data_IF_288390559028
#
_entry.id   IF_288390559028
#
_cell.length_a   1.000
_cell.length_b   1.000
_cell.length_c   1.000
_cell.angle_alpha   90.00
_cell.angle_beta   90.00
_cell.angle_gamma   90.00
#
_symmetry.space_group_name_H-M   'P 1'
#
loop_
_entity.id
_entity.type
_entity.pdbx_description
1 polymer ?
#
# COMPACT_ATOMS: atom_id res chain seq x y z
N UNK A 1 2.59 10.62 5.31
CA UNK A 1 2.03 11.73 5.92
C UNK A 1 2.20 13.10 5.71
N UNK A 2 1.71 14.09 6.09
CA UNK A 2 2.29 15.26 5.61
C UNK A 2 3.27 15.99 6.65
N UNK A 3 3.50 17.12 6.52
CA UNK A 3 5.18 17.81 6.70
C UNK A 3 4.55 18.22 8.89
N UNK A 4 3.49 18.16 9.30
CA UNK A 4 3.19 18.09 10.58
C UNK A 4 3.35 16.74 11.59
N UNK A 5 3.59 15.79 10.49
CA UNK A 5 3.75 14.32 11.47
C UNK A 5 2.16 13.61 11.33
N UNK A 6 1.33 14.24 10.36
CA UNK A 6 0.05 13.55 10.28
C UNK A 6 -0.05 12.40 9.71
N UNK A 7 -0.74 11.35 10.11
CA UNK A 7 -1.00 10.42 8.56
C UNK A 7 -2.15 10.67 7.73
N UNK A 8 -1.93 10.76 6.28
CA UNK A 8 -2.81 10.73 4.85
C UNK A 8 -3.25 9.96 5.30
N UNK A 9 -4.84 9.43 5.00
CA UNK A 9 -5.13 7.97 5.48
C UNK A 9 -6.10 8.25 4.06
N UNK A 10 -6.27 7.50 3.06
CA UNK A 10 -7.20 7.88 1.80
C UNK A 10 -7.77 5.87 1.53
N UNK A 11 -8.70 5.43 2.24
CA UNK A 11 -9.07 4.49 2.27
C UNK A 11 -9.97 3.95 3.64
N UNK A 12 -9.95 3.07 4.47
CA UNK A 12 -10.75 2.73 5.48
C UNK A 12 -10.10 4.04 6.58
N UNK A 13 -11.19 4.35 6.89
CA UNK A 13 -11.26 5.74 7.98
C UNK A 13 -12.03 5.20 9.37
N UNK A 14 -11.46 4.54 10.33
CA UNK A 14 -12.67 4.34 11.32
C UNK A 14 -12.94 5.56 12.34
N UNK A 15 -14.10 5.56 12.46
CA UNK A 15 -14.57 6.86 13.41
C UNK A 15 -15.79 6.48 14.34
N UNK A 16 -15.80 7.56 15.55
CA UNK A 16 -16.77 6.80 16.37
C UNK A 16 -18.57 7.22 16.24
N UNK A 17 -19.20 6.26 16.53
CA UNK A 17 -20.70 5.96 16.28
C UNK A 17 -20.77 5.98 17.63
N UNK A 18 -22.65 6.25 17.57
CA UNK A 18 -23.08 5.84 19.10
C UNK A 18 -23.45 4.43 19.76
N UNK A 19 -23.30 3.52 18.90
CA UNK A 19 -23.12 1.93 19.03
C UNK A 19 -21.66 1.35 19.20
N UNK A 20 -20.65 2.14 18.98
CA UNK A 20 -19.25 2.05 18.74
C UNK A 20 -18.41 2.52 17.65
N UNK A 21 -17.59 1.84 16.98
CA UNK A 21 -17.03 2.39 15.85
C UNK A 21 -17.48 2.32 14.20
N UNK A 22 -17.54 3.11 13.37
CA UNK A 22 -17.99 2.87 12.09
C UNK A 22 -16.69 3.06 11.16
N UNK A 23 -16.36 2.16 10.08
CA UNK A 23 -15.45 2.69 9.29
C UNK A 23 -15.65 2.43 7.75
N UNK A 24 -15.37 3.65 6.93
CA UNK A 24 -16.03 3.64 6.21
C UNK A 24 -14.66 4.29 4.96
N UNK A 25 -14.70 4.16 3.70
CA UNK A 25 -13.66 4.90 2.69
C UNK A 25 -13.74 6.23 2.26
N UNK A 26 -12.42 6.91 2.93
CA UNK A 26 -12.56 8.37 2.45
C UNK A 26 -11.22 8.89 2.55
N UNK A 27 -11.26 9.89 3.06
CA UNK A 27 -9.87 10.58 2.89
C UNK A 27 -9.93 11.37 4.22
N UNK A 28 -8.82 11.49 4.72
CA UNK A 28 -8.71 12.49 6.18
C UNK A 28 -7.27 11.95 6.54
N UNK A 29 -7.21 13.57 7.25
CA UNK A 29 -5.82 13.44 7.69
C UNK A 29 -5.91 13.36 9.13
N UNK A 30 -4.96 12.60 9.74
CA UNK A 30 -5.24 12.14 11.40
C UNK A 30 -4.01 12.15 11.71
N UNK A 31 -4.39 12.37 13.28
CA UNK A 31 -3.38 12.58 14.29
C UNK A 31 -2.23 11.47 14.69
N UNK A 32 -0.96 11.44 14.27
CA UNK A 32 -0.33 10.40 14.78
C UNK A 32 0.01 10.02 16.59
N UNK A 33 -1.09 10.77 17.15
CA UNK A 33 -1.54 10.59 18.62
C UNK A 33 -2.82 10.00 18.84
N UNK A 34 -3.40 9.32 17.51
CA UNK A 34 -4.33 8.60 17.62
C UNK A 34 -4.31 7.42 18.32
N UNK A 35 -5.39 6.74 18.96
CA UNK A 35 -5.42 5.20 19.76
C UNK A 35 -4.38 4.50 18.92
N UNK A 36 -4.17 3.55 19.53
CA UNK A 36 -3.65 2.13 18.82
C UNK A 36 -4.34 0.92 19.49
N UNK A 37 -5.37 0.47 18.77
CA UNK A 37 -6.15 -1.03 18.87
C UNK A 37 -5.14 -2.16 19.40
N UNK A 38 -5.49 -3.08 20.21
CA UNK A 38 -4.42 -4.18 20.15
C UNK A 38 -4.91 -4.74 18.41
N UNK A 39 -3.59 -5.48 17.92
CA UNK A 39 -3.87 -6.50 16.33
C UNK A 39 -5.30 -6.88 16.26
N UNK A 40 -5.89 -6.78 14.97
CA UNK A 40 -7.39 -7.24 14.62
C UNK A 40 -8.55 -6.68 15.47
N UNK A 41 -8.07 -5.62 16.14
CA UNK A 41 -9.48 -4.93 17.00
C UNK A 41 -8.88 -3.11 16.22
N UNK A 42 -10.36 -2.54 16.41
CA UNK A 42 -10.84 -1.21 15.68
C UNK A 42 -11.15 0.04 17.04
N UNK A 43 -10.19 0.85 17.06
CA UNK A 43 -10.42 2.38 17.06
C UNK A 43 -10.68 3.21 16.23
N UNK A 44 -11.40 4.52 16.88
CA UNK A 44 -11.70 5.83 16.03
C UNK A 44 -10.40 6.63 15.66
N UNK A 45 -10.36 7.02 14.71
CA UNK A 45 -8.90 7.62 14.33
C UNK A 45 -9.51 9.42 15.03
N UNK A 46 -8.16 9.94 15.80
CA UNK A 46 -8.09 11.56 16.03
C UNK A 46 -8.19 12.29 14.40
N UNK A 47 -9.23 12.74 14.27
CA UNK A 47 -9.11 12.84 12.76
C UNK A 47 -8.98 14.70 12.49
N UNK A 48 -8.28 15.25 12.41
CA UNK A 48 -7.87 16.73 11.96
C UNK A 48 -8.96 17.30 10.81
N UNK A 49 -9.05 16.40 9.49
CA UNK A 49 -9.28 16.90 8.80
C UNK A 49 -9.98 16.55 7.93
N UNK A 50 -11.09 16.25 7.14
CA UNK A 50 -11.93 15.30 6.79
C UNK A 50 -11.31 16.00 5.04
N UNK A 51 -11.63 14.90 3.94
CA UNK A 51 -11.65 15.36 2.24
C UNK A 51 -12.18 13.74 1.47
N UNK A 52 -13.20 14.31 0.56
CA UNK A 52 -13.06 13.07 -0.35
C UNK A 52 -12.36 13.27 -1.50
N UNK A 53 -11.84 11.72 -1.72
CA UNK A 53 -10.77 11.80 -2.93
C UNK A 53 -10.82 11.81 -4.29
N UNK A 54 -12.30 11.51 -4.28
CA UNK A 54 -12.93 11.45 -5.32
C UNK A 54 -13.33 13.33 -5.84
N UNK A 55 -13.47 14.39 -5.04
CA UNK A 55 -13.82 15.67 -5.11
C UNK A 55 -12.34 16.11 -5.30
N UNK A 56 -12.30 17.44 -5.62
CA UNK A 56 -11.51 18.53 -6.06
C UNK A 56 -10.94 18.94 -4.29
N UNK A 57 -9.62 18.85 -3.95
CA UNK A 57 -9.13 18.75 -2.84
C UNK A 57 -9.02 20.30 -2.44
N UNK A 58 -9.90 21.20 -1.30
CA UNK A 58 -9.48 22.22 -1.62
C UNK A 58 -7.70 22.51 -1.10
N UNK A 59 -7.14 23.79 -1.84
CA UNK A 59 -6.20 24.24 -2.03
C UNK A 59 -5.17 23.71 -0.82
N UNK A 60 -5.27 24.58 -0.18
CA UNK A 60 -4.47 23.66 1.08
C UNK A 60 -4.32 22.38 1.71
N UNK A 61 -4.80 21.89 1.21
CA UNK A 61 -5.33 20.02 1.24
C UNK A 61 -3.90 20.03 0.19
N UNK A 62 -4.46 19.96 -0.88
CA UNK A 62 -3.56 19.91 -2.11
C UNK A 62 -2.81 20.02 -2.27
N UNK A 63 -2.28 21.01 -1.53
CA UNK A 63 -0.58 22.03 -1.79
C UNK A 63 -0.27 21.01 -0.64
N UNK A 64 -0.25 20.12 0.23
CA UNK A 64 0.75 19.54 0.90
C UNK A 64 1.29 18.50 0.70
N UNK A 65 2.94 18.34 1.27
CA UNK A 65 3.58 17.74 0.61
C UNK A 65 3.61 16.26 1.17
N UNK A 66 3.57 15.26 0.84
CA UNK A 66 3.72 13.55 0.97
C UNK A 66 4.81 13.37 1.72
N UNK A 67 5.08 13.26 2.76
CA UNK A 67 6.51 12.28 2.95
C UNK A 67 6.40 11.42 3.55
N UNK A 68 7.47 10.53 3.90
CA UNK A 68 7.29 9.27 4.58
C UNK A 68 6.87 9.03 5.87
N UNK A 69 6.72 7.65 6.50
CA UNK A 69 6.45 7.68 7.95
C UNK A 69 8.03 7.41 8.49
N UNK A 70 8.04 7.95 9.78
CA UNK A 70 9.52 7.58 10.57
C UNK A 70 9.40 6.10 10.72
N UNK A 71 10.36 5.54 11.71
CA UNK A 71 10.85 4.70 12.12
C UNK A 71 11.04 4.92 13.67
N UNK A 72 10.31 4.34 14.76
CA UNK A 72 9.36 3.32 14.57
C UNK A 72 8.27 3.84 14.69
N UNK A 73 7.37 3.19 13.44
CA UNK A 73 6.07 3.54 12.92
C UNK A 73 5.01 4.60 14.06
N UNK A 74 4.40 5.90 14.23
CA UNK A 74 3.66 6.07 14.97
C UNK A 74 1.87 5.20 14.91
N UNK A 75 1.52 4.97 16.10
CA UNK A 75 0.54 3.92 15.93
C UNK A 75 0.40 2.72 15.09
N UNK A 76 1.40 2.11 15.50
CA UNK A 76 1.64 1.05 14.57
C UNK A 76 0.80 -0.30 15.80
N UNK A 77 0.43 -1.22 15.18
CA UNK A 77 0.07 -2.25 16.20
C UNK A 77 0.47 -3.55 15.37
N UNK A 78 1.12 -3.37 14.25
CA UNK A 78 1.66 -4.23 13.36
C UNK A 78 2.65 -5.06 13.78
N UNK A 79 2.95 -6.15 14.55
CA UNK A 79 4.55 -6.84 15.13
C UNK A 79 5.31 -7.51 14.22
N UNK A 80 5.25 -7.27 12.63
CA UNK A 80 5.16 -8.04 11.50
C UNK A 80 6.72 -7.52 11.13
N UNK A 81 7.23 -7.98 11.03
CA UNK A 81 8.88 -8.18 9.55
C UNK A 81 8.44 -8.96 8.59
N UNK A 82 8.43 -7.49 7.31
CA UNK A 82 7.97 -7.87 6.17
C UNK A 82 8.97 -8.92 5.17
N UNK A 83 10.34 -8.59 5.53
CA UNK A 83 11.33 -9.51 4.99
C UNK A 83 12.34 -10.30 5.82
N UNK A 84 12.03 -10.82 6.73
CA UNK A 84 13.36 -11.38 7.86
C UNK A 84 14.66 -12.19 7.39
N UNK A 85 14.36 -12.76 6.84
CA UNK A 85 15.22 -13.57 5.32
C UNK A 85 16.44 -12.49 5.05
N UNK A 86 15.35 -11.07 4.94
CA UNK A 86 16.55 -10.25 4.23
C UNK A 86 17.41 -9.54 5.44
N UNK A 87 16.33 -8.96 6.16
CA UNK A 87 16.54 -8.02 7.11
C UNK A 87 15.53 -7.97 8.49
N UNK A 88 16.09 -9.42 9.09
CA UNK A 88 15.52 -10.00 10.63
C UNK A 88 16.01 -8.60 11.44
N UNK A 89 16.05 -8.02 11.46
CA UNK A 89 15.92 -6.89 12.47
C UNK A 89 15.36 -5.62 12.21
N UNK A 90 14.47 -5.29 10.58
CA UNK A 90 14.11 -4.00 10.43
C UNK A 90 13.40 -3.34 10.86
N UNK A 91 12.72 -3.80 12.42
CA UNK A 91 12.05 -3.16 13.52
C UNK A 91 12.56 -2.50 14.20
N UNK A 92 13.96 -2.70 14.19
CA UNK A 92 15.29 -2.29 15.41
C UNK A 92 15.71 -0.81 14.67
N UNK A 93 15.34 -0.37 13.46
CA UNK A 93 15.70 0.53 13.01
C UNK A 93 15.45 2.25 13.23
N UNK A 94 15.73 3.24 13.79
CA UNK A 94 15.49 4.40 13.61
C UNK A 94 15.73 5.64 12.50
N UNK A 95 14.69 6.11 11.95
CA UNK A 95 14.75 6.65 11.05
C UNK A 95 13.30 7.98 11.23
N UNK A 96 13.97 9.32 10.75
CA UNK A 96 13.04 10.64 10.90
C UNK A 96 11.86 10.39 9.39
N UNK A 97 11.01 11.33 9.12
CA UNK A 97 10.30 11.37 8.49
C UNK A 97 11.11 11.98 7.01
N UNK A 98 10.97 11.78 5.69
CA UNK A 98 11.83 12.46 5.26
C UNK A 98 10.61 12.78 4.40
N UNK A 99 10.37 14.28 3.06
CA UNK A 99 9.35 14.12 1.96
C UNK A 99 10.07 13.09 0.94
N UNK A 100 8.89 13.05 0.30
CA UNK A 100 9.04 11.40 -0.50
C UNK A 100 10.52 11.46 -1.50
N UNK A 101 10.08 12.80 -1.88
CA UNK A 101 11.01 12.89 -3.37
C UNK A 101 12.76 13.60 -2.57
N UNK A 102 12.78 13.17 -1.08
CA UNK A 102 14.08 13.35 -0.77
C UNK A 102 14.33 12.63 0.17
N UNK A 103 13.60 11.23 -0.04
CA UNK A 103 13.81 10.18 1.17
C UNK A 103 15.19 9.39 0.69
N UNK A 104 16.33 9.08 1.83
CA UNK A 104 17.56 8.15 1.57
C UNK A 104 17.34 7.30 0.85
N UNK A 105 18.41 7.78 -0.15
CA UNK A 105 18.97 5.99 -0.90
C UNK A 105 20.23 5.63 -0.44
N UNK A 106 20.70 4.99 -0.29
CA UNK A 106 21.71 3.96 -0.14
C UNK A 106 22.44 4.84 -0.94
N UNK A 107 24.02 4.90 -1.05
CA UNK A 107 25.07 4.73 -2.22
C UNK A 107 24.77 6.21 -2.70
N UNK A 108 23.61 6.66 -3.02
CA UNK A 108 23.16 7.88 -3.62
C UNK A 108 24.40 8.90 -3.81
N UNK A 109 24.59 9.39 -5.08
CA UNK A 109 25.61 10.51 -5.55
C UNK A 109 24.78 11.17 -6.33
N UNK A 110 24.92 12.45 -6.63
CA UNK A 110 24.34 13.03 -7.26
C UNK A 110 24.11 12.94 -8.87
N UNK A 111 25.34 12.67 -9.51
CA UNK A 111 25.86 11.99 -10.59
C UNK A 111 24.90 10.87 -11.17
N UNK A 112 24.18 9.84 -9.74
CA UNK A 112 23.15 8.96 -10.33
C UNK A 112 22.16 9.41 -10.86
N UNK A 113 21.58 10.17 -10.36
CA UNK A 113 20.24 11.33 -11.51
C UNK A 113 19.56 10.82 -11.03
N UNK A 114 18.34 11.37 -10.15
CA UNK A 114 17.44 10.68 -9.14
C UNK A 114 16.29 11.14 -10.19
N UNK A 115 15.22 9.94 -9.92
CA UNK A 115 14.13 10.79 -10.91
C UNK A 115 12.92 11.16 -10.30
N UNK A 116 12.90 11.11 -8.91
CA UNK A 116 11.19 11.55 -8.09
C UNK A 116 12.56 12.72 -7.53
N UNK A 117 12.77 13.54 -7.95
CA UNK A 117 13.61 15.09 -7.14
C UNK A 117 12.67 15.75 -6.99
N UNK A 118 11.31 16.05 -7.31
CA UNK A 118 10.36 17.16 -6.84
C UNK A 118 9.39 16.77 -5.47
N UNK A 119 8.51 17.83 -5.29
CA UNK A 119 7.45 17.68 -3.90
C UNK A 119 6.52 16.61 -4.97
N UNK A 120 5.75 16.54 -3.94
CA UNK A 120 5.00 15.15 -4.58
C UNK A 120 4.04 15.44 -3.12
N UNK A 121 2.74 16.34 -3.49
CA UNK A 121 1.78 16.74 -3.16
C UNK A 121 0.28 15.84 -3.34
N UNK A 122 -0.39 16.34 -2.43
CA UNK A 122 -1.65 15.22 -2.14
C UNK A 122 -2.53 15.39 -3.61
N UNK A 123 -2.90 16.61 -3.97
CA UNK A 123 -3.61 16.62 -4.98
C UNK A 123 -3.16 15.68 -6.20
N UNK A 124 -1.62 15.54 -6.39
CA UNK A 124 -1.09 14.69 -7.49
C UNK A 124 -1.09 13.00 -6.84
N UNK A 125 -0.89 12.75 -5.78
CA UNK A 125 -0.94 11.35 -4.97
C UNK A 125 -2.28 10.93 -5.73
N UNK A 126 -3.46 11.67 -5.12
CA UNK A 126 -5.19 11.34 -5.26
C UNK A 126 -5.87 11.10 -6.80
N UNK A 127 -4.80 11.60 -8.00
CA UNK A 127 -5.32 11.18 -9.09
C UNK A 127 -4.93 10.02 -9.57
N UNK A 128 -4.02 9.47 -8.86
CA UNK A 128 -3.97 7.85 -9.26
C UNK A 128 -5.18 7.07 -9.09
N UNK A 129 -5.40 6.02 -10.47
CA UNK A 129 -5.77 5.47 -11.34
C UNK A 129 -5.45 4.03 -11.69
N UNK A 130 -6.25 3.69 -11.57
CA UNK A 130 -6.05 1.97 -12.45
C UNK A 130 -7.27 1.12 -12.80
N UNK A 131 -7.20 0.04 -13.88
CA UNK A 131 -8.16 -0.71 -14.36
C UNK A 131 -7.46 -2.20 -13.93
N UNK A 132 -8.66 -3.15 -13.52
CA UNK A 132 -7.58 -4.41 -13.24
C UNK A 132 -8.50 -5.46 -14.46
N UNK A 133 -8.34 -6.23 -15.09
CA UNK A 133 -8.63 -7.34 -15.74
C UNK A 133 -8.52 -8.76 -14.96
N UNK A 134 -8.98 -9.60 -14.65
CA UNK A 134 -8.81 -10.95 -14.13
C UNK A 134 -9.37 -11.90 -15.20
N UNK A 135 -8.12 -12.59 -15.81
CA UNK A 135 -9.26 -13.86 -16.77
C UNK A 135 -8.37 -15.09 -15.92
N UNK A 136 -9.50 -16.31 -16.14
CA UNK A 136 -9.53 -17.70 -15.47
C UNK A 136 -8.51 -18.09 -16.78
N UNK A 137 -7.24 -18.73 -16.65
CA UNK A 137 -6.46 -19.64 -17.93
C UNK A 137 -6.25 -20.99 -17.34
N UNK A 138 -6.23 -22.04 -18.47
CA UNK A 138 -5.80 -23.32 -18.29
C UNK A 138 -6.75 -24.10 -17.57
N UNK A 139 -8.02 -24.30 -17.87
CA UNK A 139 -9.68 -24.42 -17.22
C UNK A 139 -9.38 -24.04 -15.34
N UNK A 140 -9.34 -22.99 -16.14
CA UNK A 140 -9.13 -22.34 -14.49
C UNK A 140 -8.38 -23.06 -13.44
N UNK A 141 -6.85 -23.34 -13.77
CA UNK A 141 -6.18 -24.01 -13.06
C UNK A 141 -5.04 -22.46 -12.72
N UNK A 142 -5.38 -21.46 -13.33
CA UNK A 142 -4.22 -20.04 -13.43
C UNK A 142 -5.02 -19.15 -13.36
N UNK A 143 -4.72 -17.97 -12.79
CA UNK A 143 -5.67 -16.60 -13.56
C UNK A 143 -4.31 -15.80 -13.66
N UNK A 144 -4.61 -14.50 -14.56
CA UNK A 144 -3.90 -13.04 -14.96
C UNK A 144 -4.60 -12.79 -14.67
N UNK A 145 -3.64 -11.22 -14.42
CA UNK A 145 -4.36 -10.49 -13.67
C UNK A 145 -3.56 -9.43 -14.68
N UNK A 146 -4.35 -8.33 -15.60
CA UNK A 146 -3.40 -7.30 -16.41
C UNK A 146 -4.18 -6.27 -16.13
N UNK A 147 -3.49 -5.14 -15.82
CA UNK A 147 -3.22 -4.03 -14.89
C UNK A 147 -3.23 -3.08 -16.21
N UNK A 148 -3.84 -2.08 -16.31
CA UNK A 148 -3.60 -0.41 -16.62
C UNK A 148 -3.22 0.82 -15.77
N UNK A 149 -2.74 1.32 -15.65
CA UNK A 149 -2.48 2.20 -14.83
C UNK A 149 -2.13 4.07 -15.52
N UNK A 150 -2.98 5.10 -14.80
CA UNK A 150 -2.77 6.40 -15.30
C UNK A 150 -2.80 7.09 -13.61
N UNK A 151 -2.26 8.26 -14.33
CA UNK A 151 -1.92 9.69 -13.01
C UNK A 151 -1.38 8.89 -11.46
N UNK A 152 -0.49 7.81 -12.04
CA UNK A 152 0.56 7.73 -11.34
C UNK A 152 1.72 8.71 -10.90
N UNK A 153 3.00 8.96 -9.59
CA UNK A 153 3.62 9.57 -9.49
C UNK A 153 4.37 9.61 -11.32
N UNK A 154 5.33 10.14 -11.73
CA UNK A 154 5.76 9.78 -12.88
C UNK A 154 7.02 9.40 -12.83
N UNK A 155 7.70 8.41 -13.70
CA UNK A 155 8.90 7.56 -13.69
C UNK A 155 9.39 7.28 -11.84
N UNK A 156 8.59 6.82 -11.58
CA UNK A 156 8.17 6.00 -10.07
C UNK A 156 8.64 4.56 -9.77
N UNK A 157 9.09 4.33 -8.89
CA UNK A 157 9.14 2.42 -8.95
C UNK A 157 7.88 2.14 -7.99
N UNK A 158 7.21 1.40 -8.48
CA UNK A 158 5.88 0.69 -7.90
C UNK A 158 5.89 -0.69 -7.42
N UNK A 159 5.73 -1.48 -6.52
CA UNK A 159 5.49 -2.72 -5.87
C UNK A 159 4.00 -3.32 -6.10
N UNK A 160 3.15 -4.35 -6.68
CA UNK A 160 2.24 -4.95 -6.34
C UNK A 160 2.23 -6.09 -5.38
N UNK A 161 1.23 -6.14 -4.65
CA UNK A 161 1.21 -7.02 -3.80
C UNK A 161 -0.12 -8.09 -3.65
N UNK A 162 -0.45 -9.23 -3.46
CA UNK A 162 -1.55 -9.95 -3.14
C UNK A 162 -1.79 -9.59 -1.55
N UNK A 163 -3.23 -9.14 -1.03
CA UNK A 163 -3.58 -8.98 0.05
C UNK A 163 -4.48 -10.59 -0.32
N UNK A 164 -4.53 -11.64 0.94
CA UNK A 164 -5.22 -12.86 0.79
C UNK A 164 -5.84 -13.08 2.19
N UNK A 165 -6.99 -14.25 2.40
CA UNK A 165 -7.66 -13.85 3.84
C UNK A 165 -6.96 -14.18 4.87
N UNK A 166 -5.67 -15.36 5.03
CA UNK A 166 -4.89 -15.41 6.22
C UNK A 166 -4.14 -14.19 6.35
N UNK A 167 -4.03 -13.12 5.31
CA UNK A 167 -3.31 -11.93 5.70
C UNK A 167 -4.12 -11.25 6.86
N UNK A 168 -5.22 -11.67 6.87
CA UNK A 168 -5.70 -10.75 8.11
C UNK A 168 -5.93 -11.01 9.24
N UNK A 169 -6.28 -12.75 9.36
CA UNK A 169 -5.78 -13.47 10.45
C UNK A 169 -4.99 -12.86 11.80
N UNK A 170 -5.51 -12.26 12.78
CA UNK A 170 -5.02 -11.95 13.96
C UNK A 170 -4.44 -12.86 14.57
N UNK A 171 -4.36 -14.38 14.79
CA UNK A 171 -4.02 -15.51 15.03
C UNK A 171 -2.46 -16.51 13.81
N UNK A 172 -3.06 -15.81 12.89
CA UNK A 172 -2.07 -16.25 11.98
C UNK A 172 -0.62 -15.67 11.47
N UNK A 173 0.28 -16.32 10.89
CA UNK A 173 1.08 -15.12 10.24
C UNK A 173 0.68 -14.55 9.63
N UNK A 174 0.26 -13.22 9.34
CA UNK A 174 -0.14 -12.24 8.20
C UNK A 174 1.04 -11.65 7.64
N UNK A 175 1.11 -12.07 6.33
CA UNK A 175 2.28 -11.11 5.17
C UNK A 175 1.69 -11.14 3.95
N UNK A 176 1.29 -10.42 3.51
CA UNK A 176 0.97 -10.26 2.18
C UNK A 176 2.30 -10.48 1.65
N UNK A 177 1.84 -11.40 0.06
CA UNK A 177 2.88 -11.61 -1.11
C UNK A 177 2.73 -10.88 -1.78
N UNK A 178 3.66 -10.95 -2.69
CA UNK A 178 4.09 -10.52 -4.22
C UNK A 178 2.93 -10.97 -5.22
N UNK A 179 2.22 -10.16 -6.24
CA UNK A 179 1.41 -10.51 -7.80
C UNK A 179 2.67 -10.73 -8.23
N UNK A 180 2.74 -12.28 -8.51
CA UNK A 180 3.85 -12.61 -9.20
C UNK A 180 5.31 -12.26 -8.62
N UNK A 181 5.79 -13.11 -9.73
CA UNK A 181 7.71 -12.28 -9.35
C UNK A 181 8.22 -12.03 -11.48
N UNK A 182 8.61 -11.08 -11.52
CA UNK A 182 8.88 -10.11 -10.81
C UNK A 182 6.99 -9.67 -10.01
N UNK A 183 7.37 -8.73 -9.65
CA UNK A 183 6.41 -8.10 -8.74
C UNK A 183 6.79 -6.30 -8.67
N UNK A 184 7.24 -5.82 -9.62
CA UNK A 184 7.37 -4.11 -9.40
C UNK A 184 7.08 -3.76 -11.21
N UNK A 185 7.02 -2.45 -10.81
CA UNK A 185 7.11 -1.82 -12.28
C UNK A 185 7.47 -0.34 -11.92
N UNK A 186 7.69 0.59 -12.98
CA UNK A 186 8.04 1.71 -13.36
C UNK A 186 7.06 2.01 -14.02
N UNK A 187 6.64 3.28 -13.65
CA UNK A 187 5.98 4.67 -14.68
C UNK A 187 6.77 5.34 -15.59
N UNK A 188 5.88 5.83 -16.46
CA UNK A 188 6.63 6.38 -17.87
C UNK A 188 6.84 8.33 -17.46
N UNK A 189 6.86 8.83 -18.01
CA UNK A 189 6.85 10.71 -18.05
C UNK A 189 5.43 10.73 -17.60
N UNK A 190 4.42 10.28 -17.88
CA UNK A 190 3.16 10.60 -17.58
C UNK A 190 2.57 9.95 -16.41
N UNK A 191 2.61 9.01 -15.79
CA UNK A 191 2.78 8.05 -14.51
C UNK A 191 1.87 7.26 -14.88
N UNK A 192 1.90 6.97 -16.59
CA UNK A 192 1.05 5.71 -17.11
C UNK A 192 1.88 4.05 -16.83
N UNK A 193 1.53 3.12 -16.27
CA UNK A 193 2.08 2.24 -16.27
C UNK A 193 1.27 0.57 -17.08
N UNK A 194 1.77 -0.24 -17.31
CA UNK A 194 1.19 -1.45 -17.79
C UNK A 194 1.93 -2.70 -16.88
N UNK A 195 0.61 -3.71 -16.20
CA UNK A 195 2.06 -4.58 -15.38
C UNK A 195 0.89 -6.40 -15.42
N UNK A 196 1.29 -7.45 -15.52
CA UNK A 196 0.83 -8.14 -15.84
C UNK A 196 1.56 -9.41 -15.05
N UNK A 197 0.78 -10.37 -14.18
CA UNK A 197 1.09 -11.38 -13.65
C UNK A 197 0.07 -12.40 -13.66
N UNK A 198 0.70 -14.07 -13.87
CA UNK A 198 -0.18 -15.23 -13.62
C UNK A 198 0.23 -15.85 -12.28
N UNK A 199 -1.06 -16.52 -11.86
CA UNK A 199 -0.99 -17.12 -10.44
C UNK A 199 -1.27 -18.32 -10.60
N UNK A 200 -0.85 -19.24 -10.15
CA UNK A 200 -1.30 -21.05 -9.78
C UNK A 200 -2.14 -20.51 -8.87
N UNK A 201 -3.34 -21.08 -9.05
CA UNK A 201 -4.79 -21.58 -8.05
C UNK A 201 -4.58 -20.04 -7.11
N UNK A 202 -5.30 -19.05 -7.73
CA UNK A 202 -4.98 -17.66 -6.74
C UNK A 202 -6.31 -17.66 -5.93
N UNK A 203 -7.31 -18.92 -6.07
CA UNK A 203 -8.36 -18.40 -5.87
C UNK A 203 -9.22 -19.70 -5.47
N UNK A 204 -8.45 -20.66 -4.54
CA UNK A 204 -8.95 -21.86 -4.47
C UNK A 204 -10.30 -22.07 -4.01
N UNK A 205 -11.28 -23.41 -3.89
CA UNK A 205 -12.26 -23.16 -3.13
C UNK A 205 -12.47 -23.09 -2.04
N UNK A 206 -13.23 -22.01 -1.68
CA UNK A 206 -13.73 -21.77 -0.23
C UNK A 206 -14.04 -23.02 0.84
N UNK A 207 -14.37 -24.06 0.39
CA UNK A 207 -14.66 -25.23 0.98
C UNK A 207 -13.19 -26.02 0.95
N UNK A 208 -12.28 -25.51 0.76
CA UNK A 208 -10.68 -26.54 0.36
C UNK A 208 -9.57 -26.23 1.74
N UNK A 209 -9.89 -27.37 2.79
CA UNK A 209 -9.00 -27.14 3.38
C UNK A 209 -7.56 -26.41 3.16
N UNK A 210 -7.13 -25.34 3.92
CA UNK A 210 -6.04 -24.75 3.76
C UNK A 210 -6.50 -23.90 2.93
N UNK A 211 -7.09 -23.55 1.91
CA UNK A 211 -7.15 -22.24 1.12
C UNK A 211 -6.92 -21.17 1.39
N UNK A 212 -6.53 -20.20 0.88
CA UNK A 212 -6.08 -18.99 1.18
C UNK A 212 -5.97 -18.05 -0.31
N UNK A 213 -7.54 -17.43 -0.19
CA UNK A 213 -7.68 -17.13 -1.61
C UNK A 213 -7.35 -15.68 -1.64
N UNK A 214 -7.02 -14.95 -2.49
CA UNK A 214 -6.39 -13.94 -2.87
C UNK A 214 -7.71 -12.79 -2.80
N UNK A 215 -7.65 -12.03 -2.43
CA UNK A 215 -9.13 -11.02 -1.90
C UNK A 215 -8.85 -9.65 -2.45
N UNK A 216 -7.46 -9.38 -2.39
CA UNK A 216 -7.40 -7.76 -2.99
C UNK A 216 -5.97 -7.67 -3.70
N UNK A 217 -5.64 -6.46 -3.94
CA UNK A 217 -4.32 -6.00 -4.49
C UNK A 217 -4.06 -4.83 -4.14
N UNK A 218 -2.96 -4.78 -3.83
CA UNK A 218 -2.47 -3.32 -3.50
C UNK A 218 -1.17 -2.96 -4.59
N UNK A 219 -0.73 -1.67 -4.99
CA UNK A 219 -0.07 -0.78 -5.40
C UNK A 219 0.58 0.34 -4.61
N UNK A 220 1.60 -0.03 -4.08
CA UNK A 220 2.87 0.59 -3.26
C UNK A 220 3.92 1.64 -3.75
N UNK A 221 3.90 2.51 -3.75
CA UNK A 221 5.32 3.37 -4.29
C UNK A 221 6.17 3.21 -3.51
N UNK A 222 7.45 2.70 -4.34
CA UNK A 222 8.61 3.01 -3.44
C UNK A 222 9.65 4.51 -3.54
N UNK A 223 9.51 4.96 -2.01
CA UNK A 223 9.84 6.22 -2.06
C UNK A 223 11.48 6.14 -1.89
N UNK A 224 12.61 5.07 -1.56
CA UNK A 224 13.52 5.00 -1.94
C UNK A 224 14.25 4.79 -3.45
N UNK A 225 12.98 4.73 -4.13
CA UNK A 225 13.06 4.19 -5.66
C UNK A 225 14.22 3.17 -6.31
N UNK A 226 14.45 2.11 -5.40
CA UNK A 226 15.26 1.56 -5.27
C UNK A 226 14.55 -0.06 -5.00
N UNK A 227 14.17 -1.22 -6.06
CA UNK A 227 14.03 -2.36 -5.98
C UNK A 227 14.67 -3.37 -5.15
N UNK A 228 14.60 -3.48 -3.70
CA UNK A 228 14.87 -4.88 -2.67
C UNK A 228 14.52 -5.83 -2.79
N UNK A 229 13.96 -6.04 -3.86
CA UNK A 229 13.60 -7.28 -4.16
C UNK A 229 12.17 -7.56 -3.31
N UNK A 230 11.55 -7.18 -4.07
CA UNK A 230 9.61 -7.13 -4.32
C UNK A 230 9.26 -7.71 -3.44
N UNK A 231 9.91 -7.16 -1.84
CA UNK A 231 9.20 -7.02 -0.62
C UNK A 231 9.32 -6.22 0.16
N UNK A 232 8.54 -5.36 1.14
CA UNK A 232 8.13 -4.63 1.96
C UNK A 232 9.35 -4.07 2.61
N UNK A 233 10.68 -4.98 2.45
CA UNK A 233 11.43 -5.87 3.77
C UNK A 233 12.35 -5.36 4.72
N UNK A 234 12.98 -3.88 4.05
CA UNK A 234 13.75 -3.60 4.99
C UNK A 234 12.99 -2.70 6.14
N UNK A 235 11.90 -1.86 5.73
CA UNK A 235 11.41 -0.66 6.94
C UNK A 235 9.83 -0.84 6.60
N UNK A 236 9.40 -1.75 6.24
CA UNK A 236 7.97 -1.87 6.90
C UNK A 236 6.98 -0.87 5.96
N UNK A 237 5.55 -0.74 6.46
CA UNK A 237 4.53 -0.27 5.53
C UNK A 237 4.85 1.50 6.43
N UNK A 238 4.69 2.29 4.97
CA UNK A 238 5.13 3.41 5.83
C UNK A 238 5.92 3.73 5.55
N UNK A 239 7.12 3.27 5.65
CA UNK A 239 8.53 3.83 6.13
C UNK A 239 9.53 4.12 4.33
N UNK A 240 9.39 3.18 3.45
CA UNK A 240 9.59 3.28 2.43
C UNK A 240 8.87 3.30 1.49
N UNK A 241 7.72 2.36 1.47
CA UNK A 241 6.83 1.89 0.73
C UNK A 241 5.34 2.50 1.38
N UNK A 242 4.36 2.57 0.52
CA UNK A 242 3.25 3.76 0.43
C UNK A 242 2.06 3.35 -0.43
N UNK A 243 0.88 3.06 0.77
CA UNK A 243 -0.03 2.39 -0.83
C UNK A 243 -0.60 3.72 -1.37
N UNK A 244 -1.22 3.84 -2.56
CA UNK A 244 -1.37 4.60 -3.18
C UNK A 244 -2.98 3.44 -4.19
N UNK A 245 -2.89 2.44 -4.46
CA UNK A 245 -4.56 2.08 -4.78
C UNK A 245 -4.35 0.76 -4.00
N UNK A 246 -5.64 0.42 -3.72
CA UNK A 246 -6.42 -0.87 -3.13
C UNK A 246 -7.87 -0.85 -3.46
N UNK A 247 -8.43 -1.77 -3.59
CA UNK A 247 -9.80 -1.92 -3.69
C UNK A 247 -10.61 -1.78 -2.44
N UNK A 248 -11.49 -0.99 -1.97
CA UNK A 248 -11.99 -0.62 -0.99
C UNK A 248 -12.46 -2.14 0.08
N UNK A 249 -13.31 -2.53 -1.02
CA UNK A 249 -13.81 -4.17 -0.32
C UNK A 249 -13.21 -5.28 -0.70
N UNK A 250 -13.22 -6.39 -0.08
CA UNK A 250 -12.86 -7.69 -0.65
C UNK A 250 -13.42 -7.82 -1.87
N UNK A 251 -12.88 -8.60 -3.09
CA UNK A 251 -13.11 -8.60 -4.36
C UNK A 251 -12.56 -10.30 -4.74
N UNK A 252 -12.87 -10.96 -5.66
CA UNK A 252 -12.48 -12.15 -6.62
C UNK A 252 -13.31 -13.30 -5.69
N UNK A 253 -14.21 -13.28 -5.51
CA UNK A 253 -15.17 -13.90 -4.74
C UNK A 253 -16.20 -14.70 -6.24
N UNK A 254 -16.45 -14.05 -7.10
CA UNK A 254 -17.04 -14.56 -8.28
C UNK A 254 -15.81 -15.99 -9.26
N UNK A 255 -14.82 -16.22 -8.74
CA UNK A 255 -13.69 -16.60 -9.28
C UNK A 255 -12.98 -17.80 -8.55
N UNK A 256 -13.27 -19.20 -8.80
CA UNK A 256 -12.78 -20.48 -8.20
C UNK A 256 -11.96 -21.15 -9.15
N UNK A 257 -10.59 -21.34 -8.92
CA UNK A 257 -9.40 -21.88 -9.81
C UNK A 257 -9.43 -23.70 -9.10
N UNK A 258 -9.14 -24.31 -9.48
CA UNK A 258 -8.28 -25.90 -9.74
C UNK A 258 -6.88 -25.85 -9.40
N UNK A 259 -6.92 -26.71 -8.60
CA UNK A 259 -5.27 -27.26 -8.10
C UNK A 259 -4.65 -28.45 -9.77
#
# INVERSE_FOLDING_TARGET
MDEDGNFVVIGAVTTRADDGVTTRWTGAVVSAQSPVPAFGERAPYTIIERFEPDEPLPKHLGDKVLHTLPLPLPCNNYPMVFAPQQYPDANTEDRPSYPLHRAPIPDFEPEHGRQLDRPVTLAEWVRASGTLTVTLEHEARKARFSFTFSDLLPRTLYTIMTLREHDLDPAGPTRPGPLGVPNVFVTDRSGGAAFEAVLPNPFPDPSQEGGNRVINVVVLCMSSQMSHGGAIGRYGLGGDIHAQLKFPQPMFHEFTTRA
#
